data_IF_270663975044
#
_entry.id   IF_270663975044
#
_cell.length_a   1.000
_cell.length_b   1.000
_cell.length_c   1.000
_cell.angle_alpha   90.00
_cell.angle_beta   90.00
_cell.angle_gamma   90.00
#
_symmetry.space_group_name_H-M   'P 1'
#
loop_
_entity.id
_entity.type
_entity.pdbx_description
1 polymer ?
#
# COMPACT_ATOMS: atom_id res chain seq x y z
N UNK A 1 13.60 8.91 10.34
CA UNK A 1 12.79 10.01 9.07
C UNK A 1 11.72 9.12 8.05
N UNK A 2 10.24 9.19 8.22
CA UNK A 2 9.50 8.97 7.73
C UNK A 2 9.79 9.37 5.90
N UNK A 3 9.20 8.96 4.65
CA UNK A 3 9.41 9.58 3.88
C UNK A 3 7.85 10.24 3.65
N UNK A 4 7.78 11.54 2.95
CA UNK A 4 6.47 11.94 2.29
C UNK A 4 6.06 10.66 1.18
N UNK A 5 6.87 10.52 0.14
CA UNK A 5 6.66 10.03 -0.81
C UNK A 5 6.30 8.16 -0.89
N UNK A 6 6.57 7.42 -0.20
CA UNK A 6 6.20 6.14 -0.21
C UNK A 6 6.31 5.46 1.00
N UNK A 7 5.39 4.59 1.11
CA UNK A 7 5.40 3.57 2.53
C UNK A 7 6.59 2.67 3.04
N UNK A 8 7.24 2.99 3.59
CA UNK A 8 8.55 1.84 4.37
C UNK A 8 8.46 1.20 5.81
N UNK A 9 8.69 0.22 5.36
CA UNK A 9 8.74 -0.76 6.74
C UNK A 9 10.09 -1.00 7.33
N UNK A 10 10.35 -0.64 8.67
CA UNK A 10 11.75 -0.31 9.24
C UNK A 10 11.56 -1.81 10.16
N UNK A 11 12.68 -1.95 10.64
CA UNK A 11 12.72 -3.37 11.41
C UNK A 11 14.25 -3.62 11.58
N UNK A 12 14.79 -3.13 12.88
CA UNK A 12 16.29 -3.84 13.41
C UNK A 12 17.48 -3.05 12.66
N UNK A 13 17.54 -2.01 11.74
CA UNK A 13 17.83 -1.08 11.30
C UNK A 13 17.65 -1.70 9.23
N UNK A 14 17.36 -2.11 8.88
CA UNK A 14 16.84 -3.18 7.74
C UNK A 14 15.48 -2.22 7.31
N UNK A 15 15.34 -1.43 6.03
CA UNK A 15 14.24 -0.66 5.62
C UNK A 15 13.90 -1.10 4.04
N UNK A 16 12.21 -1.43 4.05
CA UNK A 16 12.17 -2.14 2.47
C UNK A 16 10.73 -0.48 2.55
N UNK A 17 11.44 0.26 1.32
CA UNK A 17 10.37 1.08 0.26
C UNK A 17 9.24 0.77 -0.29
N UNK A 18 8.61 1.52 -0.74
CA UNK A 18 7.91 1.81 -1.98
C UNK A 18 6.56 0.63 -2.43
N UNK A 19 6.87 -0.05 -0.92
CA UNK A 19 5.72 -1.78 -0.70
C UNK A 19 3.96 -1.22 -0.97
N UNK A 20 3.48 -0.17 -1.29
CA UNK A 20 2.34 0.11 -1.30
C UNK A 20 1.33 -0.64 -2.70
N UNK A 21 2.43 -0.49 -3.65
CA UNK A 21 1.72 -1.32 -5.29
C UNK A 21 1.47 -2.82 -4.95
N UNK A 22 2.46 -3.52 -4.41
CA UNK A 22 2.95 -4.65 -4.65
C UNK A 22 1.77 -5.00 -3.87
N UNK A 23 1.63 -4.57 -2.40
CA UNK A 23 0.77 -4.99 -0.77
C UNK A 23 -0.49 -4.83 -1.39
N UNK A 24 -0.97 -3.13 -2.52
CA UNK A 24 -2.03 -3.37 -2.96
C UNK A 24 -2.96 -4.55 -3.61
N UNK A 25 -1.38 -4.68 -4.28
CA UNK A 25 -1.77 -5.82 -5.55
C UNK A 25 -1.92 -7.51 -4.68
N UNK A 26 -1.37 -8.18 -3.89
CA UNK A 26 -1.31 -9.11 -2.90
C UNK A 26 -2.58 -8.88 -2.42
N UNK A 27 -3.00 -8.14 -1.26
CA UNK A 27 -4.59 -8.01 -1.06
C UNK A 27 -5.82 -8.10 -1.75
N UNK A 28 -5.32 -7.27 -2.77
CA UNK A 28 -6.77 -7.50 -3.37
C UNK A 28 -7.08 -8.28 -4.51
N UNK A 29 -5.56 -9.15 -4.97
CA UNK A 29 -5.84 -10.52 -5.83
C UNK A 29 -6.33 -11.51 -4.54
N UNK A 30 -6.56 -10.99 -3.08
CA UNK A 30 -6.76 -12.65 -2.07
C UNK A 30 -5.46 -13.36 -1.84
N UNK A 31 -4.17 -12.64 -2.07
CA UNK A 31 -3.05 -13.31 -1.80
C UNK A 31 -2.88 -13.46 0.04
N UNK A 32 -3.38 -14.13 0.39
CA UNK A 32 -3.12 -14.00 2.07
C UNK A 32 -1.55 -14.49 2.91
N UNK A 33 -1.31 -15.22 2.31
CA UNK A 33 0.24 -15.66 2.88
C UNK A 33 1.05 -15.85 1.62
N UNK A 34 2.25 -14.88 1.52
CA UNK A 34 3.55 -15.46 0.67
C UNK A 34 4.90 -14.71 1.43
N UNK A 35 6.35 -15.63 0.51
CA UNK A 35 7.11 -14.92 0.99
C UNK A 35 7.82 -13.67 -0.30
N UNK A 36 8.23 -12.97 0.09
CA UNK A 36 8.64 -11.72 -0.73
C UNK A 36 10.01 -11.69 -0.03
N UNK A 37 11.08 -12.30 -1.56
CA UNK A 37 12.51 -11.83 -1.75
C UNK A 37 12.63 -10.75 -2.58
N UNK A 38 13.36 -9.58 -1.68
CA UNK A 38 14.17 -8.37 -2.64
C UNK A 38 15.08 -8.39 -2.78
N UNK A 39 16.27 -8.23 -3.51
CA UNK A 39 17.79 -8.18 -3.45
C UNK A 39 17.86 -6.87 -4.59
N UNK A 40 19.13 -6.49 -4.04
CA UNK A 40 19.98 -4.92 -4.54
C UNK A 40 19.99 -5.31 -5.46
N UNK A 41 20.81 -4.76 -6.99
CA UNK A 41 21.20 -5.26 -8.08
C UNK A 41 23.17 -5.02 -7.82
N UNK A 42 22.90 -4.12 -6.69
CA UNK A 42 24.72 -3.91 -6.60
C UNK A 42 24.41 -3.78 -4.80
N UNK A 43 25.93 -3.84 -4.22
CA UNK A 43 26.20 -3.90 -2.95
C UNK A 43 26.14 -2.38 -2.85
N UNK A 44 25.05 -1.96 -2.01
CA UNK A 44 24.47 -0.64 -1.75
C UNK A 44 25.61 -0.89 -0.44
N UNK A 45 26.42 0.31 0.44
CA UNK A 45 26.92 0.01 1.40
C UNK A 45 26.87 -0.31 2.67
N UNK A 46 26.94 0.11 3.93
CA UNK A 46 26.23 -0.37 4.99
C UNK A 46 24.88 -0.16 5.43
N UNK A 47 24.28 0.85 4.28
CA UNK A 47 22.77 0.71 4.54
C UNK A 47 22.29 -0.42 3.62
N UNK A 48 21.04 -0.97 5.36
CA UNK A 48 20.38 -2.18 5.04
C UNK A 48 19.23 -1.40 4.09
N UNK A 49 19.09 -0.72 3.13
CA UNK A 49 18.02 -0.52 2.34
C UNK A 49 17.34 -1.07 1.06
N UNK A 50 16.83 -1.35 1.09
CA UNK A 50 15.69 -2.33 -0.65
C UNK A 50 14.46 -1.56 -0.96
N UNK A 51 14.47 -1.19 -2.21
CA UNK A 51 13.69 -0.99 -2.93
C UNK A 51 12.88 -1.61 -3.84
N UNK A 52 11.12 -1.88 -3.16
CA UNK A 52 10.33 -3.06 -3.93
C UNK A 52 10.51 -2.25 -6.18
N UNK A 53 10.36 -2.71 -6.88
CA UNK A 53 10.57 -2.54 -8.11
C UNK A 53 9.02 -2.03 -8.17
N UNK A 54 9.01 -0.72 -8.66
CA UNK A 54 8.01 0.22 -9.08
C UNK A 54 7.22 0.61 -10.44
N UNK A 55 7.77 -0.41 -11.25
CA UNK A 55 7.65 -0.72 -12.72
C UNK A 55 6.84 0.27 -13.68
N UNK A 56 5.85 0.27 -13.99
CA UNK A 56 4.90 1.47 -14.73
C UNK A 56 4.85 2.47 -13.70
N UNK A 57 4.83 2.21 -12.68
CA UNK A 57 3.96 3.38 -11.32
C UNK A 57 2.65 3.06 -11.29
N UNK A 58 2.40 1.71 -11.33
CA UNK A 58 1.55 0.65 -11.02
C UNK A 58 0.90 -0.21 -10.71
N UNK A 59 -0.16 -0.95 -9.99
CA UNK A 59 0.37 -2.35 -9.43
C UNK A 59 0.08 -3.65 -11.00
N UNK A 60 -0.22 -3.45 -11.96
CA UNK A 60 -0.70 -4.41 -13.55
C UNK A 60 0.39 -5.28 -13.40
N UNK A 61 1.86 -5.29 -13.41
CA UNK A 61 2.64 -5.96 -13.32
C UNK A 61 2.65 -7.03 -11.91
N UNK A 62 1.94 -5.94 -11.08
CA UNK A 62 2.20 -6.91 -10.06
C UNK A 62 0.86 -7.85 -9.71
N UNK A 63 -0.36 -7.64 -10.46
CA UNK A 63 -1.44 -8.14 -11.01
C UNK A 63 -1.54 -9.39 -11.98
N UNK A 64 -0.73 -9.14 -13.06
CA UNK A 64 -0.29 -10.38 -14.10
C UNK A 64 0.60 -11.22 -13.55
N UNK A 65 1.84 -11.29 -12.83
CA UNK A 65 2.28 -12.28 -12.21
C UNK A 65 1.53 -12.93 -10.52
N UNK A 66 0.65 -12.18 -9.88
CA UNK A 66 -0.44 -12.71 -9.57
C UNK A 66 -1.30 -14.11 -9.99
N UNK A 67 -1.79 -13.32 -11.63
CA UNK A 67 -2.86 -14.25 -12.59
C UNK A 67 -2.17 -15.44 -13.15
N UNK A 68 -0.76 -15.43 -13.60
CA UNK A 68 -0.09 -16.32 -13.99
C UNK A 68 0.40 -17.10 -12.99
N UNK A 69 0.87 -17.11 -11.72
CA UNK A 69 1.21 -18.19 -10.85
C UNK A 69 -0.39 -18.50 -10.32
N UNK A 70 -1.10 -17.75 -10.25
CA UNK A 70 -2.23 -18.49 -9.44
C UNK A 70 -2.43 -18.58 -8.09
N UNK A 71 -3.60 -18.65 -7.43
CA UNK A 71 -3.78 -18.99 -5.76
C UNK A 71 -3.67 -20.45 -5.66
N UNK A 72 -3.62 -20.60 -4.07
CA UNK A 72 -3.39 -21.91 -3.63
C UNK A 72 -4.47 -22.19 -2.45
N UNK A 73 -4.68 -22.77 -1.89
CA UNK A 73 -5.64 -23.04 -0.70
C UNK A 73 -4.35 -23.10 0.28
N UNK A 74 -4.63 -22.13 1.15
CA UNK A 74 -3.01 -22.92 2.21
C UNK A 74 -3.44 -23.71 3.23
N UNK A 75 -3.08 -24.49 4.01
CA UNK A 75 -3.35 -25.78 5.14
C UNK A 75 -2.15 -25.77 5.55
N UNK A 76 -2.87 -25.95 7.07
CA UNK A 76 -1.62 -26.28 7.86
C UNK A 76 -0.79 -27.35 7.80
N UNK A 77 -0.07 -27.48 9.12
CA UNK A 77 0.97 -29.19 9.08
C UNK A 77 -0.09 -30.25 8.97
N UNK A 78 -1.39 -30.31 9.44
CA UNK A 78 -2.45 -31.39 9.25
C UNK A 78 -3.50 -31.17 8.29
N UNK A 79 -3.19 -30.55 7.05
CA UNK A 79 -3.77 -30.32 5.93
C UNK A 79 -5.12 -29.43 6.12
N UNK A 80 -5.58 -28.81 7.18
CA UNK A 80 -6.51 -28.18 7.64
C UNK A 80 -6.48 -26.83 6.93
N UNK A 81 -7.59 -26.19 6.27
CA UNK A 81 -7.59 -24.69 5.61
C UNK A 81 -8.68 -24.08 6.71
N UNK A 82 -8.42 -22.64 7.34
CA UNK A 82 -9.05 -22.07 7.81
C UNK A 82 -9.65 -21.33 6.99
N UNK A 83 -11.13 -20.21 7.69
CA UNK A 83 -11.77 -19.00 7.14
C UNK A 83 -11.09 -17.90 7.37
N UNK A 84 -10.89 -17.27 5.90
CA UNK A 84 -10.34 -15.65 6.19
C UNK A 84 -10.84 -14.91 6.81
N UNK A 85 -10.65 -14.23 7.60
CA UNK A 85 -11.33 -13.75 8.86
C UNK A 85 -11.04 -12.14 8.31
N UNK A 86 -12.17 -11.03 8.46
CA UNK A 86 -11.48 -9.54 8.26
C UNK A 86 -12.18 -8.67 9.47
N UNK A 87 -11.39 -7.78 10.02
CA UNK A 87 -12.01 -6.80 10.51
C UNK A 87 -13.73 -6.18 10.17
N UNK A 88 -14.22 -5.94 11.01
CA UNK A 88 -15.86 -5.57 11.35
C UNK A 88 -15.90 -4.22 11.77
N UNK A 89 -16.00 -2.76 11.22
CA UNK A 89 -16.09 -1.34 11.85
C UNK A 89 -17.95 -1.46 12.39
N UNK A 90 -18.28 -1.66 13.70
CA UNK A 90 -19.45 -1.66 14.00
C UNK A 90 -20.03 -0.23 14.60
N UNK A 91 -19.18 0.55 14.79
CA UNK A 91 -19.30 1.92 14.69
C UNK A 91 -18.51 3.29 13.77
N UNK A 92 -19.04 4.16 13.92
CA UNK A 92 -18.67 5.57 12.85
C UNK A 92 -17.21 5.85 13.22
N UNK A 93 -16.49 5.84 12.59
CA UNK A 93 -14.90 6.24 12.89
C UNK A 93 -14.78 6.51 12.18
N UNK A 94 -13.83 8.33 12.53
CA UNK A 94 -12.92 9.75 11.85
C UNK A 94 -12.17 10.08 12.44
N UNK A 95 -11.14 11.09 11.24
CA UNK A 95 -10.21 11.27 11.85
C UNK A 95 -10.14 12.08 10.64
N UNK A 96 -9.93 13.60 11.00
CA UNK A 96 -10.23 14.54 10.47
C UNK A 96 -8.24 15.67 10.56
N UNK A 97 -7.76 15.94 9.86
CA UNK A 97 -6.79 16.97 10.11
C UNK A 97 -6.35 17.76 8.85
N UNK A 98 -6.45 19.40 8.77
CA UNK A 98 -5.76 20.10 8.14
C UNK A 98 -6.16 20.25 6.77
N UNK A 99 -8.01 19.62 6.40
CA UNK A 99 -8.91 19.77 5.16
C UNK A 99 -8.74 18.38 4.47
N UNK A 100 -7.61 17.53 5.24
CA UNK A 100 -7.96 15.93 5.01
C UNK A 100 -8.60 15.00 5.90
N UNK A 101 -9.45 13.88 5.39
CA UNK A 101 -10.32 13.38 6.24
C UNK A 101 -10.27 11.81 5.78
N UNK A 102 -9.96 10.81 6.88
CA UNK A 102 -10.56 9.19 6.68
C UNK A 102 -11.39 8.91 7.70
N UNK A 103 -12.88 8.14 6.91
CA UNK A 103 -13.83 7.64 7.87
C UNK A 103 -14.15 6.70 7.27
N UNK A 104 -14.78 5.43 8.17
CA UNK A 104 -14.91 4.06 8.14
C UNK A 104 -16.56 4.06 8.96
N UNK A 105 -17.61 4.01 8.02
CA UNK A 105 -18.75 3.58 8.21
C UNK A 105 -19.08 1.85 8.16
N UNK A 106 -19.70 1.37 9.10
CA UNK A 106 -20.58 0.44 9.39
C UNK A 106 -21.27 0.14 7.59
N UNK A 107 -20.80 -1.23 7.27
CA UNK A 107 -21.18 -1.88 6.17
C UNK A 107 -21.10 -3.54 6.24
N UNK A 108 -22.14 -4.13 5.15
CA UNK A 108 -21.88 -5.61 5.08
C UNK A 108 -20.89 -5.67 3.89
N UNK A 109 -20.07 -4.87 3.47
CA UNK A 109 -19.03 -5.10 2.40
C UNK A 109 -18.04 -4.34 2.54
N UNK A 110 -16.92 -4.71 1.98
CA UNK A 110 -15.93 -3.58 1.51
C UNK A 110 -16.74 -2.50 0.74
N UNK A 111 -16.63 -1.04 0.85
CA UNK A 111 -16.73 -0.22 -0.40
C UNK A 111 -15.66 1.06 -0.22
N UNK A 112 -15.06 1.43 -0.90
CA UNK A 112 -14.02 3.00 -1.10
C UNK A 112 -14.68 3.93 -1.70
N UNK A 113 -14.78 5.28 -1.26
CA UNK A 113 -14.87 6.57 -1.73
C UNK A 113 -13.46 7.65 -1.47
N UNK A 114 -12.99 7.51 -2.34
CA UNK A 114 -11.89 8.76 -2.26
C UNK A 114 -11.95 10.17 -3.20
N UNK A 115 -11.87 11.06 -2.65
CA UNK A 115 -11.86 12.07 -2.70
C UNK A 115 -10.46 12.52 -3.26
N UNK A 116 -10.00 13.69 -4.49
CA UNK A 116 -8.41 14.34 -4.26
C UNK A 116 -9.28 15.58 -4.98
N UNK A 117 -7.79 16.54 -4.43
CA UNK A 117 -8.39 17.99 -4.75
C UNK A 117 -7.20 18.41 -4.77
N UNK A 118 -6.40 18.92 -5.77
CA UNK A 118 -5.04 19.59 -6.68
C UNK A 118 -5.44 20.80 -7.03
N UNK A 119 -5.79 21.95 -6.63
CA UNK A 119 -5.85 23.19 -7.60
C UNK A 119 -4.72 24.14 -7.73
N UNK A 120 -3.59 23.69 -7.50
CA UNK A 120 -2.28 23.88 -8.05
C UNK A 120 -2.16 23.40 -9.55
N UNK A 121 -2.54 22.01 -9.66
CA UNK A 121 -2.59 21.38 -11.01
C UNK A 121 -3.82 20.66 -11.51
N UNK A 122 -4.68 21.83 -12.22
CA UNK A 122 -5.65 22.30 -12.66
C UNK A 122 -6.02 20.80 -13.31
N UNK A 123 -5.24 20.24 -14.47
CA UNK A 123 -5.44 19.28 -15.09
C UNK A 123 -5.71 18.05 -14.32
N UNK A 124 -5.37 17.93 -12.98
CA UNK A 124 -5.83 17.22 -11.86
C UNK A 124 -7.10 17.00 -11.28
N UNK A 125 -7.02 18.91 -10.94
CA UNK A 125 -8.33 19.16 -10.41
C UNK A 125 -8.96 18.43 -9.30
N UNK A 126 -9.94 18.30 -9.06
CA UNK A 126 -10.87 17.31 -7.81
C UNK A 126 -11.82 16.78 -8.13
N UNK A 127 -11.28 15.67 -7.80
CA UNK A 127 -11.76 14.17 -8.35
C UNK A 127 -12.42 13.69 -6.90
N UNK A 128 -13.19 12.70 -7.84
CA UNK A 128 -14.09 11.43 -6.94
C UNK A 128 -14.50 10.08 -7.18
N UNK A 129 -13.97 9.01 -6.86
CA UNK A 129 -14.03 7.49 -7.23
C UNK A 129 -14.98 7.37 -6.27
N UNK A 130 -15.89 6.26 -6.30
CA UNK A 130 -16.57 5.28 -5.03
C UNK A 130 -17.12 4.38 -6.01
N UNK A 131 -17.00 3.42 -4.94
CA UNK A 131 -16.53 1.75 -5.56
C UNK A 131 -17.53 1.26 -4.93
N UNK A 132 -18.52 -0.28 -5.08
CA UNK A 132 -19.61 -0.40 -4.76
C UNK A 132 -19.88 -1.86 -5.53
N UNK A 133 -19.47 -2.76 -5.20
CA UNK A 133 -18.88 -3.45 -4.37
C UNK A 133 -17.29 -3.87 -4.80
N UNK A 134 -15.93 -3.64 -3.97
CA UNK A 134 -14.56 -3.39 -4.09
C UNK A 134 -14.54 -5.30 -4.31
N UNK A 135 -14.60 -5.68 -5.35
CA UNK A 135 -14.09 -7.22 -5.59
C UNK A 135 -12.13 -7.10 -6.08
N UNK A 136 -11.68 -8.41 -6.26
CA UNK A 136 -10.74 -8.47 -7.20
C UNK A 136 -10.94 -8.16 -8.77
N UNK A 137 -11.86 -8.52 -9.10
CA UNK A 137 -12.20 -8.53 -10.70
C UNK A 137 -12.11 -6.57 -10.74
N UNK A 138 -13.11 -6.55 -9.69
CA UNK A 138 -13.26 -4.35 -9.98
C UNK A 138 -11.71 -4.04 -9.83
N UNK A 139 -10.86 -4.36 -8.88
CA UNK A 139 -9.54 -4.03 -8.87
C UNK A 139 -8.53 -4.01 -9.63
N UNK A 140 -8.43 -5.08 -10.52
CA UNK A 140 -7.73 -6.02 -11.88
C UNK A 140 -8.35 -4.95 -12.98
N UNK A 141 -9.51 -4.73 -13.16
CA UNK A 141 -9.87 -4.10 -14.06
C UNK A 141 -10.11 -2.12 -13.78
N UNK A 142 -10.16 -1.68 -13.02
CA UNK A 142 -10.26 -0.61 -12.23
C UNK A 142 -9.66 0.22 -11.95
N UNK A 143 -8.38 -0.19 -10.97
CA UNK A 143 -7.55 0.53 -9.98
C UNK A 143 -6.08 -0.15 -10.63
N UNK A 144 -5.73 -1.43 -10.56
CA UNK A 144 -4.34 -1.77 -11.00
C UNK A 144 -3.34 -1.37 -11.76
N UNK A 145 -4.29 -0.78 -12.83
CA UNK A 145 -3.23 -0.27 -13.97
C UNK A 145 -3.40 1.31 -13.69
N UNK A 146 -3.54 2.18 -12.24
CA UNK A 146 -3.76 3.78 -12.24
C UNK A 146 -1.98 3.79 -11.90
N UNK A 147 -1.13 4.34 -12.62
CA UNK A 147 -0.02 4.72 -12.68
C UNK A 147 0.08 6.10 -11.15
N UNK A 148 1.20 5.97 -10.69
CA UNK A 148 1.45 7.05 -9.44
C UNK A 148 2.25 8.28 -10.80
N UNK A 149 1.92 9.70 -9.86
CA UNK A 149 1.31 10.65 -9.89
C UNK A 149 2.52 11.71 -9.69
N UNK A 150 3.05 12.85 -10.52
CA UNK A 150 3.42 13.94 -9.77
C UNK A 150 3.06 15.42 -10.62
N UNK A 151 3.50 16.68 -9.92
CA UNK A 151 3.51 17.58 -10.33
C UNK A 151 4.99 17.75 -10.99
N UNK A 152 5.18 18.40 -12.15
CA UNK A 152 6.48 18.64 -13.06
C UNK A 152 7.01 19.74 -11.75
N UNK A 153 6.36 20.80 -11.44
CA UNK A 153 7.30 21.83 -10.76
C UNK A 153 7.64 21.39 -9.46
N UNK A 154 7.24 20.19 -8.47
CA UNK A 154 7.67 19.80 -7.36
C UNK A 154 8.55 18.80 -7.33
N UNK A 155 8.88 18.09 -8.83
CA UNK A 155 9.67 17.22 -9.30
C UNK A 155 11.11 17.62 -9.34
N UNK A 156 11.44 18.66 -9.45
CA UNK A 156 12.90 19.66 -9.36
C UNK A 156 13.32 19.59 -8.15
N UNK A 157 12.57 20.09 -7.13
CA UNK A 157 12.48 20.35 -5.57
C UNK A 157 12.76 18.75 -5.11
N UNK A 158 12.15 17.74 -5.92
CA UNK A 158 12.68 16.26 -4.88
C UNK A 158 14.04 15.48 -5.50
N UNK A 159 13.93 16.05 -6.92
CA UNK A 159 15.07 15.09 -7.47
C UNK A 159 16.44 16.27 -6.86
N UNK A 160 16.74 17.49 -6.19
CA UNK A 160 17.43 18.61 -5.82
C UNK A 160 17.69 17.30 -4.42
N UNK A 161 17.00 17.17 -3.68
CA UNK A 161 17.01 16.14 -1.96
C UNK A 161 17.52 14.97 -2.58
N UNK A 162 17.94 14.51 -3.81
CA UNK A 162 18.35 12.97 -3.70
C UNK A 162 16.99 12.23 -4.11
N UNK A 163 15.97 12.47 -3.97
CA UNK A 163 14.54 11.78 -4.15
C UNK A 163 14.05 11.31 -5.60
N UNK A 164 13.54 10.24 -5.72
CA UNK A 164 12.79 9.87 -7.46
C UNK A 164 13.93 10.01 -8.10
N UNK A 165 15.11 9.32 -8.08
CA UNK A 165 16.53 8.25 -8.92
C UNK A 165 16.09 8.23 -9.64
N UNK A 166 15.03 6.88 -9.79
CA UNK A 166 14.80 6.32 -10.56
C UNK A 166 13.34 6.38 -11.84
N UNK A 167 12.68 7.77 -11.12
CA UNK A 167 11.14 8.06 -11.50
C UNK A 167 11.61 8.93 -13.10
N UNK A 168 10.61 8.56 -13.78
CA UNK A 168 10.68 8.91 -15.51
C UNK A 168 9.51 9.32 -15.87
N UNK A 169 8.91 9.54 -17.09
CA UNK A 169 7.74 9.14 -17.70
C UNK A 169 7.29 8.12 -17.86
N UNK A 170 7.93 6.80 -18.07
CA UNK A 170 7.64 5.66 -18.42
C UNK A 170 7.33 4.99 -17.08
N UNK A 171 7.58 5.82 -15.64
CA UNK A 171 7.05 5.15 -14.67
C UNK A 171 6.31 5.95 -13.67
N UNK A 172 5.55 7.12 -14.21
CA UNK A 172 4.83 7.69 -13.57
C UNK A 172 3.88 8.78 -14.47
N UNK A 173 2.62 9.40 -14.08
CA UNK A 173 1.77 10.25 -15.49
C UNK A 173 2.33 11.72 -13.89
N UNK A 174 3.01 12.79 -15.62
CA UNK A 174 3.28 14.33 -15.11
C UNK A 174 2.48 15.02 -15.26
N UNK A 175 2.21 15.83 -14.12
CA UNK A 175 1.41 16.63 -14.73
C UNK A 175 1.97 18.58 -14.64
N UNK A 176 2.02 19.08 -15.67
CA UNK A 176 2.42 20.62 -15.06
C UNK A 176 1.59 21.40 -14.61
N UNK A 177 1.48 21.95 -13.54
CA UNK A 177 0.49 23.47 -13.15
C UNK A 177 -0.02 24.49 -14.38
N UNK A 178 1.03 24.59 -15.20
CA UNK A 178 0.63 25.41 -16.01
C UNK A 178 0.48 24.79 -17.80
N UNK A 179 0.66 23.81 -18.08
CA UNK A 179 0.99 23.02 -19.15
C UNK A 179 -0.03 21.59 -19.55
N UNK A 180 -0.70 21.36 -18.15
CA UNK A 180 -1.47 20.03 -18.03
C UNK A 180 -0.05 18.72 -18.44
N UNK A 181 -1.26 17.58 -18.81
CA UNK A 181 -0.42 16.49 -18.61
C UNK A 181 0.58 16.43 -19.84
N UNK A 182 1.98 16.13 -19.66
CA UNK A 182 3.18 16.01 -19.60
C UNK A 182 3.10 14.61 -20.85
N UNK A 183 2.60 13.82 -20.39
CA UNK A 183 3.10 11.78 -21.16
C UNK A 183 1.48 11.98 -21.09
N UNK A 184 0.48 12.36 -21.65
CA UNK A 184 -0.75 11.62 -22.59
C UNK A 184 -0.70 10.51 -23.27
N UNK A 185 -1.15 9.39 -23.51
CA UNK A 185 -2.25 9.52 -22.80
C UNK A 185 -2.69 9.14 -21.17
N UNK A 186 -3.70 9.18 -20.75
CA UNK A 186 -4.27 8.74 -18.98
C UNK A 186 -4.77 7.45 -19.60
N UNK A 187 -4.75 6.70 -18.53
CA UNK A 187 -5.36 5.27 -18.78
C UNK A 187 -7.09 5.45 -18.52
N UNK A 188 -7.45 6.40 -17.69
CA UNK A 188 -8.36 6.57 -17.20
C UNK A 188 -8.51 8.22 -17.04
N UNK A 189 -9.87 8.66 -16.98
CA UNK A 189 -9.97 10.27 -16.58
C UNK A 189 -9.51 10.78 -15.70
N UNK A 190 -9.54 9.89 -14.45
CA UNK A 190 -9.48 9.97 -13.27
C UNK A 190 -8.80 9.21 -12.60
N UNK A 191 -7.65 9.18 -13.06
CA UNK A 191 -6.25 8.06 -13.14
C UNK A 191 -5.36 8.59 -11.89
N UNK A 192 -5.25 9.58 -11.36
CA UNK A 192 -4.85 10.19 -9.83
C UNK A 192 -5.64 9.74 -8.66
N UNK A 193 -7.17 9.76 -9.19
CA UNK A 193 -8.00 9.11 -8.08
C UNK A 193 -7.61 7.50 -7.71
N UNK A 194 -7.70 7.03 -8.67
CA UNK A 194 -7.96 5.85 -8.51
C UNK A 194 -6.57 5.05 -7.89
N UNK A 195 -5.65 5.44 -8.55
CA UNK A 195 -3.98 5.48 -8.03
C UNK A 195 -3.89 5.64 -6.46
N UNK A 196 -4.85 6.53 -5.54
CA UNK A 196 -4.50 6.81 -4.73
C UNK A 196 -5.90 5.98 -3.79
N UNK A 197 -6.66 5.22 -4.53
CA UNK A 197 -6.95 4.30 -3.70
C UNK A 197 -6.32 2.67 -3.78
N UNK A 198 -5.48 2.66 -5.34
CA UNK A 198 -4.29 1.87 -5.03
C UNK A 198 -3.40 1.93 -4.15
N UNK A 199 -3.02 2.70 -3.55
CA UNK A 199 -1.84 3.99 -2.31
C UNK A 199 -2.83 3.07 -1.12
N UNK A 200 -4.08 3.58 -0.88
CA UNK A 200 -4.88 3.03 0.15
C UNK A 200 -5.10 1.68 0.70
N UNK A 201 -5.46 0.78 -0.36
CA UNK A 201 -5.51 -0.24 -0.57
C UNK A 201 -4.35 -0.99 -0.23
N UNK A 202 -3.23 -0.89 -0.27
CA UNK A 202 -1.46 -1.14 0.25
C UNK A 202 -1.23 -0.80 1.79
N UNK A 203 -1.75 0.43 2.07
CA UNK A 203 -1.86 0.93 3.39
C UNK A 203 -2.62 0.23 4.00
N UNK A 204 -3.57 -0.26 4.04
CA UNK A 204 -4.96 -0.95 4.43
C UNK A 204 -3.97 -2.55 4.76
N UNK A 205 -3.66 -3.03 3.99
CA UNK A 205 -3.39 -4.38 3.70
C UNK A 205 -2.13 -4.33 5.25
N UNK A 206 -1.60 -3.32 5.55
CA UNK A 206 -0.94 -3.28 6.74
C UNK A 206 -1.55 -3.98 8.02
N UNK A 207 -2.89 -3.87 8.27
CA UNK A 207 -3.65 -4.37 8.90
C UNK A 207 -4.09 -6.02 9.26
N UNK A 208 -3.46 -6.54 7.97
CA UNK A 208 -3.73 -8.51 8.06
C UNK A 208 -2.92 -8.85 9.02
N UNK A 209 -3.17 -10.02 9.53
CA UNK A 209 -2.83 -10.51 10.68
C UNK A 209 -2.90 -12.05 10.09
N UNK A 210 -1.73 -12.82 10.66
CA UNK A 210 -2.18 -14.23 10.88
C UNK A 210 -2.95 -14.79 9.38
N UNK A 211 -2.54 -14.42 8.49
CA UNK A 211 -3.46 -14.69 7.13
C UNK A 211 -4.94 -14.06 6.97
N UNK A 212 -5.28 -12.89 7.56
CA UNK A 212 -6.92 -12.58 7.79
C UNK A 212 -6.86 -10.94 6.62
N UNK A 213 -7.72 -10.83 6.34
CA UNK A 213 -8.05 -9.65 5.39
C UNK A 213 -6.87 -8.45 6.42
N UNK A 214 -6.50 -7.49 5.43
CA UNK A 214 -6.22 -5.94 6.11
C UNK A 214 -7.52 -4.95 6.06
N UNK A 215 -8.10 -5.05 5.14
CA UNK A 215 -9.40 -4.40 4.48
C UNK A 215 -10.39 -4.35 5.35
N UNK A 216 -11.04 -3.18 6.42
CA UNK A 216 -11.71 -3.40 7.32
C UNK A 216 -13.18 -3.78 6.32
N UNK A 217 -14.15 -4.46 6.62
CA UNK A 217 -15.62 -4.54 6.73
C UNK A 217 -16.18 -3.82 6.39
N UNK A 218 -16.31 -2.45 6.10
CA UNK A 218 -16.70 -0.89 5.98
C UNK A 218 -16.88 -0.17 4.74
N UNK A 219 -17.66 0.70 4.40
CA UNK A 219 -17.34 1.82 3.78
C UNK A 219 -16.15 2.46 4.20
N UNK A 220 -15.24 2.43 3.82
CA UNK A 220 -13.96 3.75 3.82
C UNK A 220 -14.00 5.15 2.94
N UNK A 221 -13.88 5.80 3.97
CA UNK A 221 -14.26 6.79 2.42
C UNK A 221 -13.32 8.27 3.01
N UNK A 222 -12.11 8.44 1.98
CA UNK A 222 -11.00 9.02 2.31
C UNK A 222 -11.29 10.69 0.92
N UNK A 223 -10.86 11.78 1.83
CA UNK A 223 -10.79 12.89 0.65
C UNK A 223 -8.95 13.42 1.75
N UNK A 224 -8.61 13.89 0.07
CA UNK A 224 -6.82 14.15 0.42
C UNK A 224 -6.32 13.33 1.11
N UNK A 225 -6.19 12.18 0.51
CA UNK A 225 -4.98 10.80 0.76
C UNK A 225 -3.94 11.74 1.35
N UNK A 226 -3.22 11.05 2.19
CA UNK A 226 -1.62 11.13 2.23
C UNK A 226 -1.73 9.61 3.21
N UNK A 227 -0.56 8.84 2.67
CA UNK A 227 0.06 7.68 4.00
C UNK A 227 0.03 7.62 5.12
N UNK A 228 0.81 9.14 5.49
CA UNK A 228 1.34 9.10 7.18
C UNK A 228 0.14 9.17 7.92
N UNK A 229 -1.16 9.76 7.24
CA UNK A 229 -2.18 9.91 8.12
C UNK A 229 -3.16 9.10 7.95
N UNK A 230 -3.27 7.90 7.09
CA UNK A 230 -3.96 6.75 6.70
C UNK A 230 -3.57 5.97 7.75
N UNK A 231 -2.22 5.68 7.89
CA UNK A 231 -1.48 4.71 9.10
C UNK A 231 -1.61 5.12 10.72
N UNK A 232 -1.53 6.33 10.54
CA UNK A 232 -2.09 6.88 12.01
C UNK A 232 -3.42 6.91 12.05
N UNK A 233 -4.31 7.16 11.30
CA UNK A 233 -5.68 6.58 11.15
C UNK A 233 -6.14 5.12 11.54
N UNK A 234 -5.51 4.45 10.99
CA UNK A 234 -5.44 2.86 11.14
C UNK A 234 -5.30 2.16 12.70
N UNK A 235 -3.89 3.01 13.44
CA UNK A 235 -3.57 3.12 14.46
C UNK A 235 -4.37 3.35 15.62
N UNK A 236 -5.05 4.66 15.34
CA UNK A 236 -6.06 4.83 16.37
C UNK A 236 -7.42 4.08 16.54
N UNK A 237 -7.64 3.83 14.82
CA UNK A 237 -8.56 3.44 15.06
C UNK A 237 -9.15 1.94 15.29
N UNK A 238 -8.14 1.40 14.99
CA UNK A 238 -7.86 -0.15 15.07
C UNK A 238 -6.99 -1.06 16.03
N UNK A 239 -6.16 0.18 16.14
CA UNK A 239 -4.72 -0.38 16.97
C UNK A 239 -5.26 -0.32 18.70
N UNK A 240 -6.06 -0.31 19.57
CA UNK A 240 -6.26 -0.31 21.13
C UNK A 240 -6.52 -2.09 21.28
N UNK A 241 -7.55 -2.63 20.22
CA UNK A 241 -7.47 -3.70 19.97
C UNK A 241 -6.54 -4.87 19.50
N UNK A 242 -6.15 -3.98 18.57
CA UNK A 242 -5.40 -4.51 17.31
C UNK A 242 -3.62 -3.79 17.77
N UNK A 243 -2.58 -4.63 18.31
CA UNK A 243 -1.57 -4.47 18.76
C UNK A 243 -0.56 -4.41 17.19
N UNK A 244 -0.18 -3.37 16.39
CA UNK A 244 0.01 -2.89 15.34
C UNK A 244 1.28 -3.62 15.58
N UNK A 245 1.56 -4.97 15.79
CA UNK A 245 2.97 -6.11 15.23
C UNK A 245 2.52 -5.92 13.71
N UNK A 246 1.99 -5.41 12.75
CA UNK A 246 2.38 -6.54 11.05
C UNK A 246 3.19 -7.74 11.24
N UNK A 247 2.61 -8.74 10.99
CA UNK A 247 3.45 -9.80 11.18
C UNK A 247 3.92 -10.19 9.80
N UNK A 248 4.57 -9.40 9.28
CA UNK A 248 5.11 -10.18 7.92
C UNK A 248 6.50 -10.79 8.43
N UNK A 249 5.74 -12.36 8.13
CA UNK A 249 7.27 -13.85 8.65
C UNK A 249 8.10 -13.83 7.96
N UNK A 250 9.27 -12.87 7.81
CA UNK A 250 10.42 -12.80 7.42
C UNK A 250 10.76 -14.70 7.67
N UNK A 251 11.01 -14.86 7.20
CA UNK A 251 12.01 -16.26 7.19
C UNK A 251 13.65 -15.77 6.25
N UNK A 252 14.41 -15.25 7.21
CA UNK A 252 15.38 -15.70 6.83
C UNK A 252 16.27 -17.11 6.87
N UNK A 253 16.61 -16.83 5.09
CA UNK A 253 17.30 -18.56 4.82
C UNK A 253 18.66 -17.95 4.48
N UNK A 254 20.24 -18.49 4.82
CA UNK A 254 21.08 -18.20 4.39
C UNK A 254 21.92 -19.34 3.61
N UNK A 255 20.72 -20.21 3.22
CA UNK A 255 21.01 -21.35 2.10
C UNK A 255 19.74 -21.14 1.18
N UNK A 256 20.23 -22.17 -0.08
CA UNK A 256 19.66 -22.43 -0.89
C UNK A 256 18.75 -23.49 -0.43
N UNK A 257 17.82 -23.77 -0.08
CA UNK A 257 16.70 -24.88 0.12
C UNK A 257 15.83 -25.69 -0.70
N UNK A 258 17.10 -26.98 -0.61
CA UNK A 258 16.50 -28.26 -1.49
C UNK A 258 16.22 -28.90 -0.08
N UNK A 259 15.03 -28.79 0.24
CA UNK A 259 14.52 -29.96 0.81
C UNK A 259 13.50 -29.48 2.12
N UNK A 260 12.78 -29.52 2.66
CA UNK A 260 12.20 -29.96 3.89
C UNK A 260 13.17 -29.78 5.20
N UNK A 261 13.17 -28.61 5.56
CA UNK A 261 13.52 -28.07 6.98
C UNK A 261 13.09 -26.65 7.42
N UNK A 262 12.34 -26.59 8.37
CA UNK A 262 10.95 -25.67 9.12
C UNK A 262 12.07 -25.17 10.11
N UNK A 263 13.05 -23.93 10.14
CA UNK A 263 13.43 -23.39 10.75
C UNK A 263 12.48 -22.75 12.03
N UNK A 264 12.93 -23.29 13.43
CA UNK A 264 12.12 -22.79 14.57
C UNK A 264 11.91 -21.22 14.65
N UNK A 265 11.10 -20.36 15.09
CA UNK A 265 10.93 -19.43 14.82
C UNK A 265 10.61 -18.24 16.07
N UNK A 266 11.57 -17.50 15.74
CA UNK A 266 12.17 -16.51 16.97
C UNK A 266 11.02 -14.79 16.83
N UNK A 267 10.33 -15.22 17.81
CA UNK A 267 9.17 -13.85 17.83
C UNK A 267 10.33 -13.06 18.89
N UNK A 268 10.04 -11.78 18.27
CA UNK A 268 9.82 -9.96 18.69
C UNK A 268 9.34 -9.61 18.31
N UNK A 269 8.46 -8.93 19.24
CA UNK A 269 7.56 -7.38 19.45
C UNK A 269 8.16 -6.55 19.51
N UNK A 270 7.71 -5.85 19.12
CA UNK A 270 8.40 -3.99 18.54
C UNK A 270 7.08 -3.46 19.65
N UNK A 271 7.79 -2.91 20.67
CA UNK A 271 7.39 -1.34 21.69
C UNK A 271 7.72 -0.19 21.16
N UNK A 272 7.13 0.65 20.81
CA UNK A 272 7.58 1.89 20.58
C UNK A 272 6.77 2.83 21.92
N UNK A 273 8.16 3.42 22.66
CA UNK A 273 7.64 4.00 23.70
C UNK A 273 7.77 5.60 23.55
N UNK A 274 6.32 6.11 23.30
CA UNK A 274 6.21 7.78 22.70
C UNK A 274 6.97 8.42 24.14
N UNK A 275 7.93 9.49 23.80
CA UNK A 275 8.17 10.73 24.44
C UNK A 275 7.00 11.59 24.56
N UNK A 276 6.28 11.92 25.53
CA UNK A 276 5.21 12.80 25.16
C UNK A 276 5.52 14.02 24.87
N UNK A 277 5.04 14.72 23.73
CA UNK A 277 5.52 16.45 23.62
C UNK A 277 3.87 16.85 23.82
N UNK A 278 3.20 17.87 24.61
CA UNK A 278 2.51 18.10 25.18
C UNK A 278 1.81 19.59 24.15
#
# INVERSE_FOLDING_TARGET
>A
MESPLCTTLCKDGYRISTIEHLLSALEAMGVDNCRIEIANSEPVGDDHHVEVPIFDGSASEWVEAIEEVGLKMATDECGNSYEKMAAQVNKPIRIRKKGSFVAAFPSPKVSITCGIDFPQAPAIGSQCLSSVPFDNSYYSNQIASSRTFCIYEEVEKMYELGLIKGGGLENAIVCSSSKGWLNPPLRFHDEPCRHKVLDLIGDLSLLARFGNQGIPVAHIVVCKYIATWTLFFLRLAFGSEFHLTGYIKWYLSHAPLSGTEVAEGVTCGLGLELANVE
#
